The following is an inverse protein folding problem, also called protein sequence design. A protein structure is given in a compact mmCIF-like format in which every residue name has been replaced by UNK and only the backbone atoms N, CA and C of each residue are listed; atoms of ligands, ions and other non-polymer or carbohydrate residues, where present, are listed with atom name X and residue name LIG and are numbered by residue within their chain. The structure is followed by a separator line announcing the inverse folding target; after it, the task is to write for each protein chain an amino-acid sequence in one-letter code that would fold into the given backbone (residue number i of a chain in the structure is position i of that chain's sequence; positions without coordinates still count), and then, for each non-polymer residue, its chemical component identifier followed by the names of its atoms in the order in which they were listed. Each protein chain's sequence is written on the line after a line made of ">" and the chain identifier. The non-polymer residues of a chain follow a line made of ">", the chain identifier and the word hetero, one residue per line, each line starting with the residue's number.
data_IF_834047584741
#
_entry.id   IF_834047584741
#
_cell.length_a   1.000
_cell.length_b   1.000
_cell.length_c   1.000
_cell.angle_alpha   90.00
_cell.angle_beta   90.00
_cell.angle_gamma   90.00
#
_symmetry.space_group_name_H-M   'P 1'
#
loop_
_entity.id
_entity.type
_entity.pdbx_description
1 polymer ?
#
# COMPACT_ATOMS: atom_id res chain seq x y z
N UNK A 1 -4.41 -51.72 11.43
CA UNK A 1 -4.91 -50.43 12.16
C UNK A 1 -3.62 -49.18 12.28
N UNK A 2 -4.16 -48.22 11.09
CA UNK A 2 -3.06 -47.45 11.39
C UNK A 2 -3.15 -45.68 11.44
N UNK A 3 -3.09 -44.86 12.50
CA UNK A 3 -3.26 -43.53 13.41
C UNK A 3 -2.94 -42.11 11.93
N UNK A 4 -3.39 -42.12 11.22
CA UNK A 4 -2.85 -40.67 10.67
C UNK A 4 -3.80 -39.02 11.55
N UNK A 5 -2.50 -38.25 11.66
CA UNK A 5 -3.01 -37.06 11.66
C UNK A 5 -2.63 -35.82 10.31
N UNK A 6 -3.50 -34.95 10.04
CA UNK A 6 -3.75 -34.22 9.26
C UNK A 6 -4.00 -33.00 10.02
N UNK A 7 -3.16 -32.12 9.45
CA UNK A 7 -2.84 -30.47 9.93
C UNK A 7 -3.63 -29.77 8.44
N UNK A 8 -5.01 -29.07 8.75
CA UNK A 8 -5.76 -28.32 7.98
C UNK A 8 -5.98 -27.28 7.87
N UNK A 9 -6.19 -25.69 6.94
CA UNK A 9 -6.36 -24.53 7.27
C UNK A 9 -8.13 -24.64 7.28
N UNK A 10 -8.90 -24.29 8.30
CA UNK A 10 -10.66 -23.92 8.64
C UNK A 10 -10.36 -22.62 7.98
N UNK A 11 -11.01 -22.15 6.68
CA UNK A 11 -11.34 -20.60 6.16
C UNK A 11 -12.44 -20.18 7.02
N UNK A 12 -13.49 -20.61 7.42
CA UNK A 12 -14.56 -20.27 8.12
C UNK A 12 -14.19 -19.38 9.28
N UNK A 13 -13.28 -20.28 10.07
CA UNK A 13 -12.56 -19.86 11.53
C UNK A 13 -11.41 -19.20 11.25
N UNK A 14 -11.09 -18.77 10.29
CA UNK A 14 -9.56 -18.90 9.92
C UNK A 14 -8.44 -19.30 11.12
N UNK A 15 -8.25 -20.87 11.50
CA UNK A 15 -7.44 -21.24 12.10
C UNK A 15 -7.17 -22.44 12.04
N UNK A 16 -6.23 -23.35 11.84
CA UNK A 16 -5.08 -24.43 11.79
C UNK A 16 -6.32 -25.44 12.59
N UNK A 17 -6.57 -26.35 12.27
CA UNK A 17 -6.88 -27.79 13.10
C UNK A 17 -6.21 -28.49 12.56
N UNK A 18 -6.62 -29.86 13.67
CA UNK A 18 -5.30 -30.98 13.70
C UNK A 18 -6.79 -31.60 13.61
N UNK A 19 -6.92 -32.82 12.70
CA UNK A 19 -7.48 -33.80 12.46
C UNK A 19 -6.86 -35.27 12.84
N UNK A 20 -7.41 -36.35 14.14
CA UNK A 20 -6.72 -38.01 13.82
C UNK A 20 -7.88 -38.71 13.20
N UNK A 21 -6.98 -40.04 12.31
CA UNK A 21 -8.35 -40.90 11.45
C UNK A 21 -7.46 -41.94 11.97
N UNK A 22 -8.09 -42.45 12.16
CA UNK A 22 -8.05 -44.16 12.87
C UNK A 22 -8.54 -45.25 11.95
N UNK A 23 -7.57 -45.51 11.26
CA UNK A 23 -8.60 -45.89 9.46
C UNK A 23 -7.83 -47.97 9.91
N UNK A 24 -8.45 -48.89 8.95
CA UNK A 24 -7.99 -50.47 8.42
C UNK A 24 -8.35 -50.42 7.20
N UNK A 25 -7.25 -50.08 6.50
CA UNK A 25 -7.21 -50.24 5.08
C UNK A 25 -8.13 -48.97 4.45
N UNK A 26 -8.87 -48.74 3.80
CA UNK A 26 -9.71 -48.18 2.98
C UNK A 26 -11.07 -47.42 3.94
N UNK A 27 -10.71 -48.06 5.15
CA UNK A 27 -12.30 -47.95 6.56
C UNK A 27 -11.83 -47.33 7.58
N UNK A 28 -12.58 -45.93 7.23
CA UNK A 28 -12.16 -45.06 8.82
C UNK A 28 -12.98 -45.89 9.84
N UNK A 29 -12.29 -46.29 11.48
CA UNK A 29 -12.46 -46.55 12.62
C UNK A 29 -13.29 -45.66 13.34
N UNK A 30 -12.77 -44.58 13.59
CA UNK A 30 -12.40 -43.34 14.30
C UNK A 30 -12.00 -42.35 13.55
N UNK A 31 -12.69 -41.08 14.13
CA UNK A 31 -12.33 -39.52 13.97
C UNK A 31 -12.60 -38.78 14.72
N UNK A 32 -11.38 -38.04 15.25
CA UNK A 32 -11.52 -36.69 16.21
C UNK A 32 -10.51 -35.62 15.74
N UNK A 33 -11.43 -34.40 16.36
CA UNK A 33 -10.92 -33.12 16.67
C UNK A 33 -9.22 -33.43 17.36
N UNK A 34 -8.47 -33.02 17.35
CA UNK A 34 -6.94 -32.90 18.17
C UNK A 34 -7.61 -30.94 18.78
N UNK A 35 -6.63 -30.85 19.70
CA UNK A 35 -6.44 -29.93 20.01
C UNK A 35 -5.73 -28.76 19.07
N UNK A 36 -5.69 -27.69 18.33
CA UNK A 36 -4.46 -27.09 18.05
C UNK A 36 -3.36 -26.89 17.71
N UNK A 37 -2.50 -26.91 17.68
CA UNK A 37 -1.26 -27.36 17.62
C UNK A 37 -0.69 -25.60 18.22
N UNK A 38 0.68 -25.47 18.93
CA UNK A 38 0.90 -24.60 19.47
C UNK A 38 2.67 -24.12 19.13
N UNK A 39 3.22 -23.33 19.33
CA UNK A 39 4.39 -23.03 19.30
C UNK A 39 4.98 -23.28 18.13
N UNK A 40 6.10 -23.74 18.05
CA UNK A 40 6.60 -24.26 16.52
C UNK A 40 5.48 -24.53 15.36
N UNK A 41 4.98 -25.95 15.90
CA UNK A 41 4.08 -26.19 15.50
C UNK A 41 2.91 -25.30 14.73
N UNK A 42 2.26 -24.64 15.38
CA UNK A 42 1.30 -23.61 15.36
C UNK A 42 2.15 -22.18 14.02
N UNK A 43 2.85 -21.80 14.12
CA UNK A 43 3.57 -20.80 13.39
C UNK A 43 3.90 -21.76 11.68
N UNK A 44 4.40 -22.88 12.00
CA UNK A 44 4.67 -23.74 10.46
C UNK A 44 3.33 -24.18 9.88
N UNK A 45 2.60 -24.49 10.91
CA UNK A 45 1.09 -24.63 9.89
C UNK A 45 -0.06 -23.39 9.66
N UNK A 46 0.75 -22.23 10.08
CA UNK A 46 0.23 -20.70 9.42
C UNK A 46 0.73 -20.30 8.28
N UNK A 47 1.83 -20.99 8.39
CA UNK A 47 2.82 -20.77 7.14
C UNK A 47 2.64 -21.39 5.67
N UNK A 48 2.39 -22.52 6.20
CA UNK A 48 1.62 -23.44 5.38
C UNK A 48 0.29 -23.28 4.86
N UNK A 49 -0.44 -22.86 5.54
CA UNK A 49 -1.52 -22.29 5.15
C UNK A 49 -1.91 -21.17 4.60
N UNK A 50 -0.48 -20.06 4.64
CA UNK A 50 -0.39 -18.95 3.48
C UNK A 50 0.11 -19.60 2.50
N UNK A 51 1.18 -20.43 2.40
CA UNK A 51 1.78 -20.74 1.34
C UNK A 51 0.71 -21.69 0.31
N UNK A 52 -0.20 -22.10 0.87
CA UNK A 52 -1.57 -22.83 0.11
C UNK A 52 -2.30 -21.93 -0.33
N UNK A 53 -2.49 -20.83 0.07
CA UNK A 53 -3.89 -20.03 -0.14
C UNK A 53 -3.76 -18.28 -0.45
N UNK A 54 -2.48 -17.96 -0.28
CA UNK A 54 -1.96 -17.07 -0.78
C UNK A 54 -2.16 -15.57 0.79
N UNK A 55 -1.68 -14.31 0.60
CA UNK A 55 -1.89 -13.58 1.47
C UNK A 55 -2.65 -13.16 1.80
N UNK A 56 -3.49 -13.05 1.11
CA UNK A 56 -5.17 -12.65 1.58
C UNK A 56 -5.57 -13.38 2.93
N UNK A 57 -4.60 -14.48 3.24
CA UNK A 57 -4.89 -14.62 4.56
C UNK A 57 -4.67 -13.69 5.57
N UNK A 58 -3.44 -12.75 5.51
CA UNK A 58 -2.78 -11.96 6.13
C UNK A 58 -3.86 -10.68 6.16
N UNK A 59 -4.00 -9.97 7.66
CA UNK A 59 -4.17 -8.84 7.81
C UNK A 59 -4.05 -7.52 7.15
N UNK A 60 -4.01 -6.91 5.78
CA UNK A 60 -3.64 -5.88 5.32
C UNK A 60 -4.16 -4.73 5.80
N UNK A 61 -3.41 -4.02 7.17
CA UNK A 61 -3.30 -2.68 7.49
C UNK A 61 -3.33 -1.44 5.60
N UNK A 62 -3.79 -0.37 5.61
CA UNK A 62 -3.53 0.68 4.91
C UNK A 62 -2.13 0.76 5.06
N UNK A 63 -1.01 0.83 6.05
CA UNK A 63 0.34 1.48 6.43
C UNK A 63 0.87 0.43 5.72
N UNK A 64 0.51 -1.03 5.80
CA UNK A 64 1.38 -2.10 4.96
C UNK A 64 1.31 -2.51 3.68
N UNK A 65 -0.18 -1.88 2.95
CA UNK A 65 0.34 -1.88 1.60
C UNK A 65 0.83 -0.85 1.46
N UNK A 66 0.41 0.07 1.82
CA UNK A 66 1.31 1.32 1.15
C UNK A 66 2.95 1.33 1.38
N UNK A 67 3.16 0.85 2.14
CA UNK A 67 5.05 0.42 2.25
C UNK A 67 4.89 -0.80 1.51
N UNK A 68 4.33 -1.84 1.14
CA UNK A 68 4.26 -3.11 0.08
C UNK A 68 4.33 -1.97 -1.31
N UNK A 69 3.54 -1.28 -1.49
CA UNK A 69 3.78 -0.82 -2.73
C UNK A 69 4.91 0.48 -3.37
N UNK A 70 5.15 0.86 -2.17
CA UNK A 70 6.82 1.64 -2.11
C UNK A 70 8.25 0.83 -2.19
N UNK A 71 8.07 0.10 -1.18
CA UNK A 71 8.97 -0.66 -1.27
C UNK A 71 9.30 -1.69 -2.90
N UNK A 72 7.82 -2.08 -3.16
CA UNK A 72 7.66 -2.61 -4.86
C UNK A 72 8.12 -1.77 -5.88
N UNK A 73 7.88 -0.27 -5.74
CA UNK A 73 8.27 0.34 -6.39
C UNK A 73 9.67 0.67 -6.47
N UNK A 74 10.05 1.01 -5.28
CA UNK A 74 12.13 0.97 -4.94
C UNK A 74 12.72 -0.12 -5.80
N UNK A 75 12.09 -1.33 -5.50
CA UNK A 75 12.63 -2.35 -6.27
C UNK A 75 12.63 -2.36 -7.50
N UNK A 76 11.19 -2.23 -8.00
CA UNK A 76 11.42 -2.16 -9.73
C UNK A 76 12.17 -1.16 -10.34
N UNK A 77 12.19 0.44 -10.01
CA UNK A 77 13.40 1.42 -10.00
C UNK A 77 14.80 1.23 -9.52
N UNK A 78 14.65 0.59 -8.56
CA UNK A 78 16.65 0.60 -8.23
C UNK A 78 17.24 -0.78 -8.43
N UNK A 79 16.47 -1.58 -8.21
CA UNK A 79 16.86 -2.94 -8.26
C UNK A 79 17.20 -3.43 -6.74
N UNK A 80 18.17 -4.09 -6.85
CA UNK A 80 18.94 -4.46 -5.40
C UNK A 80 19.43 -3.89 -4.88
N UNK A 81 19.72 -3.38 -3.46
CA UNK A 81 19.47 -4.36 -2.01
C UNK A 81 17.66 -4.49 -2.08
N UNK A 82 16.71 -3.53 -2.39
CA UNK A 82 15.55 -3.15 -2.26
C UNK A 82 14.99 -4.62 -2.74
N UNK A 83 13.72 -5.39 -1.70
CA UNK A 83 13.32 -6.38 -1.70
C UNK A 83 12.18 -6.42 -2.38
N UNK A 84 11.93 -7.80 -3.18
CA UNK A 84 11.02 -7.78 -4.14
C UNK A 84 9.83 -7.65 -3.02
N UNK A 85 8.33 -7.26 -3.95
CA UNK A 85 7.34 -7.29 -2.72
C UNK A 85 6.07 -7.88 -3.81
N UNK A 86 6.48 -8.65 -4.57
CA UNK A 86 5.33 -9.22 -5.57
C UNK A 86 4.75 -10.36 -4.09
N UNK A 87 3.92 -11.47 -4.61
CA UNK A 87 3.18 -12.16 -3.95
C UNK A 87 3.87 -13.55 -3.86
N UNK A 88 4.41 -13.61 -4.89
CA UNK A 88 5.38 -15.08 -5.05
C UNK A 88 6.52 -15.11 -3.92
N UNK A 89 7.65 -13.79 -4.23
CA UNK A 89 8.25 -13.45 -3.69
C UNK A 89 8.75 -13.32 -1.88
N UNK A 90 7.02 -12.72 -1.64
CA UNK A 90 6.76 -12.71 -0.16
C UNK A 90 6.16 -13.69 0.55
N UNK A 91 5.75 -14.99 -0.47
CA UNK A 91 5.51 -16.56 0.05
C UNK A 91 6.87 -17.03 0.30
N UNK A 92 7.60 -17.15 -0.78
CA UNK A 92 8.95 -17.75 -0.78
C UNK A 92 9.86 -17.52 0.76
N UNK A 93 9.55 -16.64 1.07
CA UNK A 93 10.53 -15.88 2.30
C UNK A 93 9.49 -15.59 3.32
N UNK A 94 8.81 -16.40 3.37
CA UNK A 94 7.79 -16.48 4.52
C UNK A 94 8.50 -16.60 6.44
N UNK A 95 9.01 -17.48 6.44
CA UNK A 95 10.31 -18.09 7.23
C UNK A 95 11.36 -16.63 7.83
N UNK A 96 11.38 -15.75 6.85
CA UNK A 96 12.52 -14.66 7.02
C UNK A 96 11.68 -13.34 7.69
N UNK A 97 10.05 -12.94 7.16
CA UNK A 97 9.97 -11.54 7.25
C UNK A 97 8.71 -12.08 8.59
N UNK A 98 7.66 -13.27 7.92
CA UNK A 98 6.73 -13.38 8.91
C UNK A 98 7.27 -14.11 10.23
N UNK A 99 7.38 -15.52 10.32
CA UNK A 99 8.13 -16.13 11.06
C UNK A 99 8.57 -15.73 12.49
N UNK A 100 9.45 -14.46 12.35
CA UNK A 100 9.74 -13.76 13.21
C UNK A 100 9.02 -13.33 14.30
N UNK A 101 7.28 -12.86 13.88
CA UNK A 101 6.61 -12.32 14.24
C UNK A 101 5.69 -13.30 14.96
N UNK A 102 5.51 -14.50 14.55
CA UNK A 102 4.90 -15.47 14.98
C UNK A 102 5.12 -15.77 16.26
N UNK A 103 3.67 -16.04 17.12
CA UNK A 103 3.54 -15.69 18.30
C UNK A 103 3.50 -17.91 19.32
N UNK A 104 3.48 -18.32 18.51
CA UNK A 104 2.86 -20.18 18.43
C UNK A 104 1.68 -20.25 18.27
N UNK A 105 0.64 -19.48 18.22
CA UNK A 105 -0.71 -19.51 17.77
C UNK A 105 -1.15 -20.01 16.50
N UNK A 106 -2.24 -21.07 16.22
CA UNK A 106 -2.71 -21.47 15.22
C UNK A 106 -3.55 -20.76 15.00
N UNK A 107 -3.82 -19.49 14.75
CA UNK A 107 -4.65 -18.69 14.78
C UNK A 107 -4.38 -17.23 13.43
N UNK A 108 -4.85 -17.00 12.13
CA UNK A 108 -4.94 -15.74 11.76
C UNK A 108 -5.00 -14.34 12.71
N UNK A 109 -6.22 -14.78 13.57
CA UNK A 109 -7.03 -13.57 14.42
C UNK A 109 -5.23 -13.20 15.65
N UNK A 110 -4.76 -13.89 15.41
CA UNK A 110 -3.72 -13.43 16.66
C UNK A 110 -2.41 -12.84 15.61
N UNK A 111 -2.23 -13.04 14.45
CA UNK A 111 -1.25 -11.94 13.43
C UNK A 111 -2.26 -10.38 13.28
N UNK A 112 -1.56 -9.75 14.31
CA UNK A 112 -2.42 -8.21 13.95
C UNK A 112 -1.52 -7.50 12.74
N UNK A 113 -2.37 -6.53 12.11
CA UNK A 113 -1.70 -5.58 10.88
C UNK A 113 -0.16 -4.85 11.46
N UNK A 114 0.22 -4.65 12.36
CA UNK A 114 1.64 -4.22 12.84
C UNK A 114 2.63 -5.62 12.77
N UNK A 115 2.01 -6.87 12.77
CA UNK A 115 3.27 -7.74 12.70
C UNK A 115 3.23 -7.58 10.92
N UNK A 116 2.53 -7.49 10.20
CA UNK A 116 2.89 -8.22 8.90
C UNK A 116 3.95 -6.23 8.22
N UNK A 117 3.28 -5.37 8.75
CA UNK A 117 4.13 -4.07 8.91
C UNK A 117 5.48 -4.41 9.00
N UNK A 118 5.73 -4.75 10.20
CA UNK A 118 6.88 -4.68 10.74
C UNK A 118 7.79 -5.80 9.81
N UNK A 119 7.10 -6.94 9.62
CA UNK A 119 7.88 -8.38 8.87
C UNK A 119 8.19 -7.07 7.38
N UNK A 120 7.33 -6.66 7.00
CA UNK A 120 7.76 -6.40 5.34
C UNK A 120 8.74 -5.20 5.49
N UNK A 121 8.51 -4.37 6.77
CA UNK A 121 9.91 -3.61 7.02
C UNK A 121 11.64 -4.31 6.99
N UNK A 122 11.70 -5.25 8.06
CA UNK A 122 12.68 -6.30 8.15
C UNK A 122 13.21 -6.84 6.75
N UNK A 123 12.53 -7.40 5.74
CA UNK A 123 13.41 -7.70 4.80
C UNK A 123 14.25 -6.52 4.28
N UNK A 124 13.87 -5.21 4.65
CA UNK A 124 14.75 -4.05 3.98
C UNK A 124 16.03 -3.67 4.89
N UNK A 125 17.33 -3.67 4.10
CA UNK A 125 18.64 -3.93 4.91
C UNK A 125 18.91 -2.62 5.84
N UNK A 126 19.06 -2.83 6.67
CA UNK A 126 19.04 -1.51 8.13
C UNK A 126 19.48 -0.26 7.53
N UNK A 127 20.91 0.06 6.76
CA UNK A 127 21.44 0.90 6.09
C UNK A 127 19.96 1.41 5.29
N UNK A 128 19.62 1.14 4.71
CA UNK A 128 18.59 1.64 3.86
C UNK A 128 16.75 2.22 4.24
N UNK A 129 16.44 1.70 5.14
CA UNK A 129 15.53 2.23 5.53
C UNK A 129 14.93 3.85 6.10
N UNK A 130 16.16 4.26 6.64
CA UNK A 130 15.97 6.10 6.48
C UNK A 130 15.61 6.52 5.12
N UNK A 131 16.42 5.45 4.13
CA UNK A 131 16.36 6.31 2.39
C UNK A 131 14.45 6.35 2.04
N UNK A 132 13.78 4.94 2.49
CA UNK A 132 12.31 4.93 1.95
C UNK A 132 11.46 6.16 1.97
N UNK A 133 11.88 6.58 3.38
CA UNK A 133 11.10 7.91 3.31
C UNK A 133 11.49 9.17 2.57
N UNK A 134 13.16 9.21 2.05
CA UNK A 134 13.62 10.34 1.19
C UNK A 134 12.97 9.73 -0.41
N UNK A 135 13.47 8.78 -0.53
CA UNK A 135 13.55 8.04 -1.85
C UNK A 135 11.85 8.43 -2.61
N UNK A 136 11.07 7.17 -1.78
CA UNK A 136 9.42 7.04 -2.00
C UNK A 136 8.53 7.25 -0.63
N UNK A 137 8.49 8.96 -0.44
CA UNK A 137 8.08 9.37 0.52
C UNK A 137 6.46 9.30 0.41
N UNK A 138 6.04 9.13 1.71
CA UNK A 138 3.96 8.55 2.01
C UNK A 138 3.43 9.64 1.00
N UNK A 139 3.57 11.27 1.77
CA UNK A 139 3.19 12.66 1.26
C UNK A 139 3.96 13.50 0.39
N UNK A 140 2.76 14.26 -0.15
CA UNK A 140 3.47 15.78 -0.98
C UNK A 140 3.06 16.89 0.08
N UNK A 141 4.04 17.69 0.45
CA UNK A 141 3.67 19.21 1.06
C UNK A 141 3.06 19.95 0.05
N UNK A 142 1.78 19.80 -0.41
CA UNK A 142 1.05 20.96 -1.55
C UNK A 142 1.67 22.65 -0.83
N UNK A 143 1.67 23.52 -2.11
CA UNK A 143 1.73 24.73 -1.61
C UNK A 143 0.39 25.27 -0.66
N UNK A 144 -0.70 25.26 -0.59
CA UNK A 144 -1.80 25.30 0.15
C UNK A 144 -1.55 25.10 1.54
N UNK A 145 -0.45 24.15 1.96
CA UNK A 145 -0.25 23.38 3.29
C UNK A 145 -0.98 22.16 3.30
N UNK A 146 -0.98 21.68 2.72
CA UNK A 146 -2.12 20.49 2.66
C UNK A 146 -0.83 19.08 2.32
N UNK A 147 -1.08 18.07 3.13
CA UNK A 147 -0.84 17.04 3.63
C UNK A 147 -1.48 16.22 2.22
N UNK A 148 -0.97 15.67 0.78
CA UNK A 148 -1.49 14.87 0.11
C UNK A 148 -0.85 13.60 -0.10
N UNK A 149 -1.88 12.55 0.02
CA UNK A 149 -0.98 11.17 0.17
C UNK A 149 -0.64 10.87 -1.77
N UNK A 150 0.36 10.29 -1.94
CA UNK A 150 0.92 9.49 -2.92
C UNK A 150 1.00 7.99 -3.56
N UNK A 151 0.47 7.62 -4.03
CA UNK A 151 0.02 6.42 -4.76
C UNK A 151 1.21 5.38 -5.44
N UNK A 152 1.31 4.58 -5.20
CA UNK A 152 2.82 3.83 -5.81
C UNK A 152 2.28 2.65 -6.31
N UNK A 153 0.60 2.18 -6.62
CA UNK A 153 0.18 1.11 -7.17
C UNK A 153 0.16 0.88 -8.83
N UNK A 154 0.57 2.09 -9.28
CA UNK A 154 1.21 1.74 -10.83
C UNK A 154 2.82 2.08 -11.10
N UNK A 155 3.08 2.29 -12.21
CA UNK A 155 4.21 2.39 -13.07
C UNK A 155 4.48 3.22 -12.39
N UNK A 156 3.94 4.82 -12.55
CA UNK A 156 4.71 6.02 -12.33
C UNK A 156 3.71 6.59 -10.54
N UNK A 157 4.71 7.01 -9.52
CA UNK A 157 3.74 7.56 -8.49
C UNK A 157 2.91 8.69 -8.81
N UNK A 158 2.07 8.72 -8.38
CA UNK A 158 0.73 9.25 -8.76
C UNK A 158 0.19 10.11 -7.07
N UNK A 159 -0.12 11.54 -7.89
CA UNK A 159 -0.58 12.33 -7.14
C UNK A 159 -1.80 12.75 -7.47
N UNK A 160 -2.96 12.26 -6.68
CA UNK A 160 -4.50 13.16 -6.71
C UNK A 160 -4.47 13.99 -5.80
N UNK A 161 -4.30 15.34 -6.76
CA UNK A 161 -4.09 16.50 -5.93
C UNK A 161 -5.70 17.41 -6.79
N UNK A 162 -6.44 18.70 -5.95
CA UNK A 162 -6.97 19.51 -6.16
C UNK A 162 -6.28 20.55 -7.30
N UNK A 163 -6.36 21.30 -8.13
CA UNK A 163 -5.55 21.83 -8.94
C UNK A 163 -5.19 23.33 -8.39
N UNK A 164 -6.58 23.87 -7.49
CA UNK A 164 -6.44 25.13 -6.40
C UNK A 164 -4.79 24.64 -5.52
N UNK A 165 -4.45 23.53 -5.50
CA UNK A 165 -3.59 23.31 -3.91
C UNK A 165 -2.29 23.72 -4.84
N UNK A 166 -2.44 23.62 -6.09
CA UNK A 166 -0.92 23.72 -6.49
C UNK A 166 -0.52 24.99 -7.51
N UNK A 167 -1.60 26.06 -7.41
CA UNK A 167 -1.29 27.39 -7.21
C UNK A 167 -0.20 27.86 -6.89
N UNK A 168 0.46 28.65 -7.66
CA UNK A 168 1.80 29.36 -7.37
C UNK A 168 3.46 28.49 -7.40
N UNK A 169 2.85 27.18 -7.94
CA UNK A 169 3.77 26.05 -8.10
C UNK A 169 4.31 26.23 -9.70
N UNK A 170 5.64 26.73 -9.97
CA UNK A 170 6.50 27.21 -11.03
C UNK A 170 7.34 25.49 -11.98
N UNK A 171 7.78 24.45 -10.97
CA UNK A 171 8.29 23.63 -10.87
C UNK A 171 7.34 22.21 -10.71
N UNK A 172 7.15 21.26 -11.73
CA UNK A 172 6.68 20.07 -11.42
C UNK A 172 6.88 19.63 -10.03
N UNK A 173 6.44 18.82 -9.44
CA UNK A 173 6.20 17.94 -8.23
C UNK A 173 7.21 17.12 -8.63
N UNK A 174 8.54 16.12 -7.93
CA UNK A 174 9.54 15.54 -8.15
C UNK A 174 9.73 14.69 -6.61
N UNK A 175 9.93 13.41 -7.12
CA UNK A 175 10.62 12.31 -5.69
C UNK A 175 11.73 11.70 -5.93
N UNK A 176 12.35 10.90 -4.96
CA UNK A 176 13.51 10.20 -5.87
C UNK A 176 14.73 11.33 -5.47
N UNK A 177 14.73 12.16 -4.61
CA UNK A 177 15.53 13.48 -4.78
C UNK A 177 15.57 14.21 -5.88
N UNK A 178 14.11 14.22 -6.48
CA UNK A 178 13.94 15.24 -7.67
C UNK A 178 13.84 14.44 -9.18
N UNK A 179 14.28 13.40 -9.21
CA UNK A 179 14.42 12.62 -10.78
C UNK A 179 13.47 11.97 -11.21
N UNK A 180 12.49 11.73 -9.97
CA UNK A 180 11.27 10.96 -11.13
C UNK A 180 10.10 11.79 -10.80
N UNK A 181 9.55 12.41 -11.79
CA UNK A 181 8.56 13.02 -11.68
C UNK A 181 6.81 12.60 -11.21
N UNK A 182 6.12 13.27 -10.10
CA UNK A 182 4.73 12.65 -10.45
C UNK A 182 3.72 12.69 -11.24
N UNK A 183 3.07 11.48 -11.39
CA UNK A 183 2.14 11.53 -12.37
C UNK A 183 0.98 12.79 -11.53
N UNK A 184 0.80 13.58 -11.54
CA UNK A 184 -0.48 14.73 -11.27
C UNK A 184 -2.28 14.24 -11.88
N UNK A 185 -2.32 13.47 -11.20
CA UNK A 185 -3.96 13.23 -11.52
C UNK A 185 -5.15 15.16 -10.73
N UNK A 186 -4.84 15.98 -11.73
CA UNK A 186 -5.54 17.18 -11.42
C UNK A 186 -7.41 16.74 -11.19
N UNK A 187 -7.53 17.34 -9.66
CA UNK A 187 -8.92 16.83 -9.37
C UNK A 187 -9.50 18.43 -9.25
N UNK A 188 -11.06 18.71 -9.75
CA UNK A 188 -11.94 19.98 -9.36
C UNK A 188 -12.12 19.30 -7.97
N UNK A 189 -12.73 21.26 -7.45
CA UNK A 189 -12.77 20.91 -5.98
C UNK A 189 -13.57 19.73 -5.44
N UNK A 190 -14.63 19.07 -6.34
CA UNK A 190 -15.48 17.97 -5.72
C UNK A 190 -15.04 16.79 -5.86
N UNK A 191 -13.53 16.96 -6.37
CA UNK A 191 -12.58 16.08 -6.42
C UNK A 191 -12.58 14.84 -7.67
N UNK A 192 -13.22 15.53 -8.89
CA UNK A 192 -13.80 14.80 -9.74
C UNK A 192 -11.87 14.93 -10.75
N UNK A 193 -11.50 14.13 -11.30
CA UNK A 193 -10.56 14.33 -12.18
C UNK A 193 -10.53 15.07 -13.55
N UNK A 194 -9.99 16.50 -13.45
CA UNK A 194 -9.84 16.76 -14.81
C UNK A 194 -9.13 16.83 -15.72
N UNK A 195 -7.84 16.67 -15.50
CA UNK A 195 -6.47 16.58 -16.54
C UNK A 195 -5.62 15.62 -15.61
N UNK A 196 -4.73 14.71 -16.25
CA UNK A 196 -3.53 14.03 -15.66
C UNK A 196 -2.33 15.11 -16.26
N UNK A 197 -1.46 14.86 -15.71
CA UNK A 197 0.05 15.40 -16.27
C UNK A 197 1.31 14.88 -15.58
N UNK A 198 2.11 14.85 -15.96
CA UNK A 198 4.00 14.75 -16.01
C UNK A 198 4.54 16.29 -15.87
N UNK A 199 4.22 17.08 -16.74
CA UNK A 199 4.76 18.93 -17.31
C UNK A 199 3.19 19.53 -16.39
N UNK A 200 3.26 19.69 -15.03
CA UNK A 200 2.76 21.33 -14.45
C UNK A 200 3.11 22.02 -15.10
N UNK A 201 4.58 22.67 -15.55
CA UNK A 201 4.79 24.25 -15.96
C UNK A 201 3.65 23.91 -17.54
N UNK A 202 4.32 23.28 -18.33
CA UNK A 202 3.38 22.87 -19.31
C UNK A 202 1.53 22.82 -19.55
N UNK A 203 1.38 22.33 -18.60
CA UNK A 203 -0.45 22.47 -18.14
C UNK A 203 -0.58 23.58 -17.91
N UNK A 204 -0.33 24.80 -17.57
CA UNK A 204 -0.33 26.06 -17.23
C UNK A 204 -0.45 26.84 -18.04
N UNK A 205 0.73 26.68 -18.93
CA UNK A 205 0.80 27.77 -20.41
C UNK A 205 -0.11 27.28 -21.48
N UNK A 206 -0.81 26.08 -21.39
CA UNK A 206 -1.32 25.36 -22.09
C UNK A 206 -2.60 24.80 -22.09
N UNK A 207 -3.11 24.18 -21.55
CA UNK A 207 -4.81 23.63 -20.87
C UNK A 207 -5.27 24.06 -20.52
N UNK A 208 -4.85 25.01 -19.11
CA UNK A 208 -5.29 25.51 -18.20
C UNK A 208 -6.25 26.14 -18.65
N UNK A 209 -6.22 27.22 -19.68
CA UNK A 209 -7.41 28.22 -20.06
C UNK A 209 -8.49 27.67 -20.28
N UNK A 210 -8.62 26.28 -21.26
CA UNK A 210 -9.66 25.62 -21.34
C UNK A 210 -10.30 25.06 -20.02
N UNK A 211 -9.48 24.71 -19.36
CA UNK A 211 -9.89 23.87 -17.85
C UNK A 211 -10.29 25.37 -17.17
N UNK A 212 -10.07 26.07 -17.09
CA UNK A 212 -10.11 27.28 -16.24
C UNK A 212 -11.52 27.78 -16.96
N UNK A 213 -12.01 27.31 -18.03
CA UNK A 213 -13.12 27.90 -18.87
C UNK A 213 -14.14 27.49 -18.17
N UNK A 214 -13.72 25.68 -18.26
CA UNK A 214 -15.18 24.91 -17.78
C UNK A 214 -15.37 25.26 -16.15
N UNK A 215 -14.24 25.12 -15.62
CA UNK A 215 -14.64 24.89 -13.86
C UNK A 215 -15.06 26.60 -12.97
N UNK A 216 -14.81 27.17 -14.36
CA UNK A 216 -15.62 28.71 -13.97
C UNK A 216 -17.07 28.49 -13.91
N UNK A 217 -17.38 27.58 -14.61
CA UNK A 217 -18.98 27.54 -14.98
C UNK A 217 -19.28 26.86 -14.05
N UNK A 218 -18.20 25.51 -13.40
CA UNK A 218 -18.98 24.29 -12.81
C UNK A 218 -19.10 24.88 -11.28
N UNK A 219 -17.52 26.02 -11.37
CA UNK A 219 -17.57 26.00 -9.61
C UNK A 219 -17.32 27.65 -9.59
N UNK A 220 -18.35 28.19 -9.64
CA UNK A 220 -18.14 29.57 -10.03
C UNK A 220 -17.75 30.44 -8.14
N UNK A 221 -18.38 29.90 -7.15
CA UNK A 221 -17.78 30.26 -5.76
C UNK A 221 -16.05 30.02 -5.52
N UNK A 222 -15.59 29.22 -6.57
CA UNK A 222 -14.15 29.24 -6.44
C UNK A 222 -12.93 30.14 -7.03
N UNK A 223 -11.40 30.47 -6.57
CA UNK A 223 -10.99 31.60 -7.20
C UNK A 223 -10.27 31.05 -9.08
N UNK A 224 -10.73 31.43 -9.95
CA UNK A 224 -10.19 30.79 -10.84
C UNK A 224 -9.05 31.21 -11.73
N UNK A 225 -7.22 31.79 -11.43
CA UNK A 225 -6.98 32.68 -11.58
C UNK A 225 -6.50 32.83 -13.67
N UNK A 226 -6.14 33.81 -14.32
CA UNK A 226 -5.65 33.64 -15.56
C UNK A 226 -4.20 33.73 -15.55
N UNK A 227 -3.46 33.97 -14.64
CA UNK A 227 -2.49 33.08 -14.57
C UNK A 227 -2.20 32.32 -12.66
N UNK A 228 -1.76 31.04 -12.91
CA UNK A 228 -1.92 30.73 -11.50
C UNK A 228 -0.62 30.23 -10.96
N UNK A 229 0.28 30.74 -11.49
CA UNK A 229 1.83 31.01 -11.31
C UNK A 229 2.10 31.75 -9.96
N UNK A 230 1.08 32.94 -10.47
CA UNK A 230 1.00 34.59 -9.38
C UNK A 230 0.02 33.73 -8.35
N UNK A 231 -0.63 33.55 -8.41
CA UNK A 231 -1.83 32.68 -7.11
C UNK A 231 -1.54 31.71 -6.19
N UNK A 232 -2.13 32.52 -4.99
CA UNK A 232 -1.84 31.87 -3.91
C UNK A 232 -2.51 30.57 -4.08
N UNK A 233 -2.05 29.34 -3.15
CA UNK A 233 -2.96 27.89 -3.49
C UNK A 233 -3.77 28.41 -2.00
N UNK A 234 -5.00 27.45 -1.96
CA UNK A 234 -5.85 26.69 -1.49
C UNK A 234 -6.78 26.01 -1.45
N UNK A 235 -6.61 25.24 -0.32
CA UNK A 235 -7.35 24.25 0.21
C UNK A 235 -8.77 24.39 0.17
N UNK A 236 -9.03 25.69 0.30
CA UNK A 236 -10.49 26.31 0.33
C UNK A 236 -11.38 27.27 -0.53
N UNK A 237 -12.54 26.96 -0.64
CA UNK A 237 -13.57 28.06 -1.57
C UNK A 237 -13.33 29.19 -1.45
N UNK A 238 -12.88 29.92 -0.08
CA UNK A 238 -12.53 31.29 -0.18
C UNK A 238 -11.45 31.68 0.43
N UNK A 239 -10.60 32.41 0.01
CA UNK A 239 -9.68 33.01 0.49
C UNK A 239 -10.38 33.89 1.55
N UNK A 240 -10.22 34.21 3.19
CA UNK A 240 -10.86 34.33 4.07
C UNK A 240 -10.04 36.23 3.98
N UNK A 241 -11.29 36.84 3.76
CA UNK A 241 -11.10 38.54 3.47
C UNK A 241 -10.13 38.75 4.74
N UNK A 242 -8.97 39.39 4.72
CA UNK A 242 -8.34 40.79 5.02
C UNK A 242 -9.21 41.73 5.18
#
# INVERSE_FOLDING_TARGET
>A
IEARRETSFDRDKRAVRVRETVRLGAITLAERMLPPPTGADADRAVLDAVRQHGLSLLTWSKEAQTLRQRLGWLHRGLGAPWPDMADDALVERLDDWLLPYLAGAASFAAIDAGVVSAGLASLVPHDLQPRIDTLAPTHFDAPSGSHVPIRYDSEWPVLAVRVQELFGLDRHPAIANGTVPLTLELLSPAHRPIQTTRDLPGFWRGSWADVRADMRGRYPKHVWPENPLLAAATARAKPRGT
#
